data_IF_287093631231
#
_entry.id   IF_287093631231
#
_cell.length_a   1.000
_cell.length_b   1.000
_cell.length_c   1.000
_cell.angle_alpha   90.00
_cell.angle_beta   90.00
_cell.angle_gamma   90.00
#
_symmetry.space_group_name_H-M   'P 1'
#
loop_
_entity.id
_entity.type
_entity.pdbx_description
1 polymer ?
#
# COMPACT_ATOMS: atom_id res chain seq x y z
N UNK A 1 -13.27 -10.90 -3.29
CA UNK A 1 -12.42 -11.45 -2.36
C UNK A 1 -11.01 -10.75 -2.35
N UNK A 2 -10.42 -10.34 -1.36
CA UNK A 2 -8.77 -9.75 -1.11
C UNK A 2 -8.20 -11.09 -1.45
N UNK A 3 -7.33 -10.67 -1.94
CA UNK A 3 -6.13 -11.76 -1.94
C UNK A 3 -4.61 -11.06 -1.28
N UNK A 4 -4.45 -11.87 -0.04
CA UNK A 4 -3.73 -11.01 0.70
C UNK A 4 -2.18 -11.53 0.54
N UNK A 5 -2.07 -12.20 -0.57
CA UNK A 5 -1.14 -12.48 -1.32
C UNK A 5 -0.56 -11.68 -2.53
N UNK A 6 -1.14 -10.42 -2.87
CA UNK A 6 -0.88 -9.68 -3.70
C UNK A 6 -0.73 -8.22 -3.53
N UNK A 7 0.64 -8.20 -3.67
CA UNK A 7 1.57 -7.06 -3.53
C UNK A 7 1.41 -6.16 -4.48
N UNK A 8 1.69 -4.36 -4.27
CA UNK A 8 1.92 -3.89 -5.28
C UNK A 8 3.44 -2.83 -5.64
N UNK A 9 3.73 -2.57 -6.58
CA UNK A 9 5.09 -1.47 -6.77
C UNK A 9 4.53 -0.63 -7.44
N UNK A 10 4.39 1.00 -7.29
CA UNK A 10 3.72 1.88 -7.69
C UNK A 10 5.14 2.44 -8.67
N UNK A 11 4.48 2.47 -9.86
CA UNK A 11 6.18 3.44 -10.62
C UNK A 11 6.34 4.72 -10.32
N UNK A 12 5.50 5.18 -9.72
CA UNK A 12 5.55 6.65 -9.64
C UNK A 12 6.88 7.05 -8.84
N UNK A 13 7.40 6.13 -8.19
CA UNK A 13 8.32 6.27 -7.17
C UNK A 13 9.27 6.15 -7.81
N UNK A 14 9.58 6.36 -8.60
CA UNK A 14 10.88 6.28 -9.99
C UNK A 14 10.56 7.09 -10.99
N UNK A 15 11.91 8.05 -11.10
CA UNK A 15 12.33 9.13 -11.92
C UNK A 15 11.90 8.93 -13.35
N UNK A 16 12.21 7.99 -13.70
CA UNK A 16 12.56 6.81 -15.24
C UNK A 16 11.26 6.16 -14.90
N UNK A 17 9.95 6.26 -14.53
CA UNK A 17 8.81 5.58 -14.39
C UNK A 17 9.02 4.13 -15.07
N UNK A 18 8.65 3.36 -16.10
CA UNK A 18 8.47 2.52 -16.58
C UNK A 18 9.95 1.74 -16.70
N UNK A 19 11.08 2.55 -17.12
CA UNK A 19 12.46 2.29 -17.08
C UNK A 19 12.87 1.52 -15.67
N UNK A 20 12.86 2.63 -14.66
CA UNK A 20 12.59 2.48 -13.27
C UNK A 20 12.23 1.08 -12.60
N UNK A 21 10.99 1.10 -12.88
CA UNK A 21 10.15 -0.69 -12.37
C UNK A 21 11.38 -1.42 -13.03
N UNK A 22 11.32 -1.74 -14.38
CA UNK A 22 12.09 -2.98 -14.70
C UNK A 22 13.23 -3.12 -14.33
N UNK A 23 14.21 -2.19 -14.24
CA UNK A 23 15.65 -1.95 -13.37
C UNK A 23 15.27 -2.75 -11.91
N UNK A 24 14.06 -1.88 -11.12
CA UNK A 24 14.28 -2.41 -9.88
C UNK A 24 13.54 -3.44 -9.46
N UNK A 25 12.86 -4.36 -10.39
CA UNK A 25 11.86 -5.65 -11.06
C UNK A 25 13.53 -6.52 -10.70
N UNK A 26 14.52 -6.45 -11.39
CA UNK A 26 15.59 -7.36 -11.77
C UNK A 26 16.05 -7.16 -10.40
N UNK A 27 16.24 -6.13 -9.33
CA UNK A 27 16.74 -5.96 -8.07
C UNK A 27 15.86 -7.05 -7.13
N UNK A 28 14.57 -6.53 -7.18
CA UNK A 28 13.58 -7.68 -6.44
C UNK A 28 13.72 -9.08 -6.82
N UNK A 29 13.98 -9.46 -7.98
CA UNK A 29 14.03 -10.43 -7.93
C UNK A 29 15.32 -11.42 -7.35
N UNK A 30 15.77 -10.57 -7.39
CA UNK A 30 17.77 -11.22 -6.47
C UNK A 30 17.56 -11.08 -5.06
N UNK A 31 16.38 -10.42 -4.61
CA UNK A 31 15.99 -10.69 -3.25
C UNK A 31 15.23 -11.56 -2.60
N UNK A 32 14.46 -12.11 -4.06
CA UNK A 32 13.35 -13.50 -3.55
C UNK A 32 14.03 -14.18 -4.44
N UNK A 33 15.30 -14.84 -4.53
CA UNK A 33 15.60 -16.01 -5.38
C UNK A 33 15.26 -16.90 -4.33
N UNK A 34 14.78 -18.09 -5.29
CA UNK A 34 13.83 -19.53 -4.70
C UNK A 34 12.37 -19.45 -4.20
N UNK A 35 12.02 -17.96 -4.53
CA UNK A 35 10.60 -18.06 -4.17
C UNK A 35 9.89 -18.13 -5.40
N UNK A 36 8.17 -18.55 -5.50
CA UNK A 36 7.70 -18.67 -6.52
C UNK A 36 6.62 -17.85 -6.39
N UNK A 37 6.46 -17.00 -7.35
CA UNK A 37 5.79 -15.99 -7.66
C UNK A 37 5.36 -15.57 -8.78
N UNK A 38 4.20 -14.65 -9.40
CA UNK A 38 3.52 -14.43 -10.47
C UNK A 38 3.78 -12.96 -10.73
N UNK A 39 4.10 -12.47 -11.83
CA UNK A 39 4.78 -11.18 -11.69
C UNK A 39 2.94 -10.04 -13.06
N UNK A 40 2.66 -9.37 -12.25
CA UNK A 40 1.75 -8.47 -13.34
C UNK A 40 1.62 -7.46 -13.49
N UNK A 41 2.12 -6.96 -14.65
CA UNK A 41 2.24 -5.11 -15.16
C UNK A 41 0.86 -4.74 -15.60
N UNK A 42 -0.03 -3.90 -14.89
CA UNK A 42 -0.55 -2.36 -14.81
C UNK A 42 -0.07 -1.44 -15.70
N UNK A 43 0.11 -1.61 -16.81
CA UNK A 43 0.60 -0.37 -17.49
C UNK A 43 -0.44 0.57 -17.45
N UNK A 44 -1.52 0.78 -17.36
CA UNK A 44 -3.08 1.76 -17.18
C UNK A 44 -2.38 2.34 -15.96
N UNK A 45 -2.16 1.50 -14.76
CA UNK A 45 -2.22 2.03 -13.65
C UNK A 45 -1.06 2.79 -12.56
N UNK A 46 0.55 2.09 -13.94
CA UNK A 46 1.18 2.26 -13.72
C UNK A 46 1.93 1.32 -12.41
N UNK A 47 1.84 0.40 -12.45
CA UNK A 47 1.79 -0.64 -11.03
C UNK A 47 2.17 -2.34 -11.83
N UNK A 48 3.43 -2.65 -10.94
CA UNK A 48 3.77 -3.76 -11.15
C UNK A 48 3.08 -4.65 -9.59
N UNK A 49 2.51 -5.73 -10.08
CA UNK A 49 1.63 -6.67 -9.02
C UNK A 49 2.86 -7.82 -8.76
N UNK A 50 2.84 -8.23 -7.49
CA UNK A 50 3.69 -9.47 -7.45
C UNK A 50 2.15 -10.76 -6.30
N UNK A 51 2.71 -11.55 -7.07
CA UNK A 51 1.15 -12.36 -6.67
C UNK A 51 1.64 -13.60 -6.49
N UNK A 52 1.95 -13.59 -5.03
CA UNK A 52 3.04 -15.12 -4.30
C UNK A 52 1.08 -15.85 -3.93
N UNK A 53 2.19 -17.69 -4.01
CA UNK A 53 1.17 -19.02 -3.85
C UNK A 53 1.51 -18.39 -2.07
N UNK A 54 1.46 -18.34 -0.93
CA UNK A 54 1.53 -18.03 0.38
C UNK A 54 1.95 -16.76 0.32
N UNK A 55 0.80 -16.70 2.02
CA UNK A 55 0.78 -15.05 2.07
C UNK A 55 1.91 -14.89 3.07
N UNK A 56 2.60 -15.77 3.98
CA UNK A 56 4.03 -15.57 4.62
C UNK A 56 5.08 -14.86 3.42
N UNK A 57 5.16 -15.28 2.52
CA UNK A 57 5.83 -14.56 1.28
C UNK A 57 5.62 -13.22 1.10
N UNK A 58 4.74 -13.03 0.70
CA UNK A 58 3.67 -11.59 0.61
C UNK A 58 4.09 -10.47 1.81
N UNK A 59 3.94 -11.40 3.43
CA UNK A 59 4.48 -10.44 4.03
C UNK A 59 5.95 -9.66 4.05
N UNK A 60 6.67 -10.95 4.23
CA UNK A 60 7.96 -11.03 3.60
C UNK A 60 8.53 -9.97 2.82
N UNK A 61 7.53 -9.97 1.64
CA UNK A 61 8.31 -8.68 0.67
C UNK A 61 7.89 -7.39 1.20
N UNK A 62 6.92 -7.30 2.18
CA UNK A 62 5.96 -5.93 2.80
C UNK A 62 6.98 -5.44 3.93
N UNK A 63 7.45 -6.61 4.70
CA UNK A 63 8.63 -5.71 5.61
C UNK A 63 9.66 -6.06 5.28
N UNK A 64 9.96 -6.33 4.63
CA UNK A 64 11.73 -6.58 3.70
C UNK A 64 12.17 -5.20 3.80
N UNK A 65 13.15 -4.73 3.79
CA UNK A 65 13.62 -3.40 2.92
C UNK A 65 14.45 -3.38 2.11
N UNK A 66 13.84 -2.92 0.62
CA UNK A 66 14.77 -3.48 -0.61
C UNK A 66 15.00 -1.70 -0.77
N UNK A 67 16.08 -1.33 -1.56
CA UNK A 67 17.18 -0.49 -1.78
C UNK A 67 17.51 -0.15 -3.47
N UNK A 68 17.49 0.94 -3.96
CA UNK A 68 17.59 1.24 -5.17
C UNK A 68 18.20 2.79 -4.96
N UNK A 69 19.84 2.45 -5.66
CA UNK A 69 20.24 3.73 -5.35
C UNK A 69 20.07 4.71 -3.80
N UNK A 70 20.03 4.18 -3.01
CA UNK A 70 19.70 5.21 -1.52
C UNK A 70 18.39 5.03 -1.29
N UNK A 71 17.67 5.03 -2.06
CA UNK A 71 16.25 5.19 -1.87
C UNK A 71 15.14 3.62 -1.74
N UNK A 72 14.62 4.08 -0.42
CA UNK A 72 13.54 2.68 -0.34
C UNK A 72 12.39 2.58 -1.14
N UNK A 73 12.74 1.23 -1.83
CA UNK A 73 11.23 0.83 -2.54
C UNK A 73 10.15 0.56 -1.59
N UNK A 74 8.97 1.31 -2.29
CA UNK A 74 7.80 0.96 -1.22
C UNK A 74 7.10 -0.15 -2.08
N UNK A 75 6.65 -1.17 -1.19
CA UNK A 75 5.75 -1.71 -1.52
C UNK A 75 4.08 -1.94 -0.61
N UNK A 76 3.17 -2.01 -1.30
CA UNK A 76 1.39 -2.31 -0.62
C UNK A 76 0.85 -3.51 -1.04
N UNK A 77 0.47 -4.49 -0.07
CA UNK A 77 -0.51 -4.72 0.23
C UNK A 77 -2.02 -4.32 -1.13
N UNK A 78 -2.48 -5.34 -1.93
CA UNK A 78 -3.15 -4.35 -2.69
C UNK A 78 -5.03 -4.64 -2.46
N UNK A 79 -5.22 -5.54 -2.08
CA UNK A 79 -6.82 -5.30 -0.72
C UNK A 79 -6.81 -5.81 0.26
N UNK A 80 -6.59 -4.90 0.96
CA UNK A 80 -6.87 -4.43 2.00
C UNK A 80 -8.18 -4.39 2.34
N UNK A 81 -8.90 -5.37 3.52
CA UNK A 81 -10.39 -5.52 3.55
C UNK A 81 -10.32 -4.13 4.77
N UNK A 82 -11.83 -3.61 4.93
CA UNK A 82 -11.86 -2.16 5.46
C UNK A 82 -11.50 -2.29 7.33
N UNK A 83 -11.43 -3.78 7.77
CA UNK A 83 -11.14 -3.39 9.47
C UNK A 83 -9.17 -3.41 9.05
N UNK A 84 -8.47 -3.87 8.30
CA UNK A 84 -7.17 -3.63 8.14
C UNK A 84 -7.02 -1.99 7.89
N UNK A 85 -7.51 -1.92 7.06
CA UNK A 85 -7.36 -0.13 6.27
C UNK A 85 -7.86 0.78 7.72
N UNK A 86 -8.74 -0.09 8.69
CA UNK A 86 -9.01 1.09 9.53
C UNK A 86 -7.58 0.91 10.93
N UNK A 87 -7.08 0.00 10.85
CA UNK A 87 -5.97 -0.68 11.93
C UNK A 87 -5.08 0.09 11.38
N UNK A 88 -4.53 0.15 9.58
CA UNK A 88 -3.12 0.67 9.32
C UNK A 88 -3.39 2.12 9.59
N UNK A 89 -5.00 3.11 9.46
CA UNK A 89 -5.15 4.19 9.71
C UNK A 89 -4.99 4.78 11.31
N UNK A 90 -5.29 4.17 11.95
CA UNK A 90 -5.35 4.18 13.58
C UNK A 90 -3.53 4.43 13.59
N UNK A 91 -2.49 3.01 13.27
CA UNK A 91 -1.13 3.20 13.70
C UNK A 91 -0.66 4.39 13.14
N UNK A 92 -1.06 4.98 12.02
CA UNK A 92 -0.09 5.65 11.31
C UNK A 92 -0.72 7.21 12.20
N UNK A 93 -1.60 7.29 12.60
CA UNK A 93 -2.33 8.79 13.45
C UNK A 93 -2.37 8.95 14.43
N UNK A 94 -1.71 7.92 15.51
CA UNK A 94 -2.06 7.56 16.69
C UNK A 94 -0.77 8.49 17.52
N UNK A 95 0.33 8.63 16.71
CA UNK A 95 1.51 9.79 16.84
C UNK A 95 1.00 11.15 16.84
N UNK A 96 -0.13 11.41 15.61
CA UNK A 96 -0.14 12.52 15.37
C UNK A 96 -1.25 13.22 16.03
N UNK A 97 -2.05 12.66 16.63
CA UNK A 97 -3.31 12.90 17.19
C UNK A 97 -4.44 12.33 17.81
N UNK A 98 -5.78 12.87 17.54
CA UNK A 98 -6.53 11.38 17.74
C UNK A 98 -8.07 11.51 16.82
N UNK A 99 -7.93 10.35 16.38
CA UNK A 99 -9.31 10.27 15.59
C UNK A 99 -10.41 10.47 16.23
N UNK A 100 -11.58 10.57 15.67
CA UNK A 100 -12.66 11.33 16.41
C UNK A 100 -13.92 10.17 15.74
N UNK A 101 -13.49 10.29 15.00
CA UNK A 101 -14.63 9.06 14.01
C UNK A 101 -14.29 9.05 12.25
N UNK A 102 -14.54 7.60 12.13
CA UNK A 102 -14.21 7.19 10.75
C UNK A 102 -15.31 6.79 10.17
N UNK A 103 -15.85 7.38 8.92
CA UNK A 103 -16.59 7.20 7.89
C UNK A 103 -16.43 6.47 6.58
N UNK A 104 -17.10 5.88 5.99
CA UNK A 104 -17.38 5.40 4.61
C UNK A 104 -18.51 4.71 3.98
N UNK A 105 -18.74 5.79 2.75
CA UNK A 105 -20.27 5.12 2.25
C UNK A 105 -20.30 3.84 1.76
N UNK A 106 -21.34 2.92 2.71
CA UNK A 106 -22.03 1.70 2.85
C UNK A 106 -23.17 1.63 1.57
N UNK A 107 -23.24 0.46 0.39
CA UNK A 107 -24.32 0.11 0.09
C UNK A 107 -25.18 -0.60 1.21
N UNK A 108 -26.64 -0.18 0.97
CA UNK A 108 -27.42 -0.12 2.06
C UNK A 108 -27.56 -1.91 1.23
N UNK A 109 -28.01 -2.28 2.41
CA UNK A 109 -28.46 -3.85 2.53
C UNK A 109 -27.46 -5.09 1.91
N UNK A 110 -26.24 -4.72 1.29
CA UNK A 110 -25.22 -5.32 0.90
C UNK A 110 -23.72 -5.77 1.45
N UNK A 111 -24.03 -5.21 2.67
CA UNK A 111 -22.81 -4.82 3.36
C UNK A 111 -21.26 -4.86 2.82
N UNK A 112 -21.64 -4.16 1.57
CA UNK A 112 -20.21 -3.63 1.28
C UNK A 112 -19.71 -2.22 1.16
N UNK A 113 -18.95 -2.35 1.56
CA UNK A 113 -18.02 -0.69 1.48
C UNK A 113 -17.22 -0.53 0.99
N UNK A 114 -17.52 1.26 0.46
CA UNK A 114 -16.35 1.72 -0.47
C UNK A 114 -15.11 2.50 0.27
N UNK A 115 -14.15 1.56 -0.06
CA UNK A 115 -12.75 2.97 0.57
C UNK A 115 -12.21 3.82 0.16
N UNK A 116 -12.55 3.95 -1.09
CA UNK A 116 -11.91 5.52 -1.56
C UNK A 116 -13.28 6.46 -1.12
N UNK A 117 -14.44 5.98 -0.94
CA UNK A 117 -15.21 7.72 -0.15
C UNK A 117 -14.82 7.48 1.59
N UNK A 118 -13.82 6.59 2.22
CA UNK A 118 -13.62 6.67 3.54
C UNK A 118 -13.23 8.25 4.44
N UNK A 119 -13.82 8.69 5.00
CA UNK A 119 -13.74 10.17 5.55
C UNK A 119 -13.16 10.02 6.93
N UNK A 120 -12.10 10.55 7.60
CA UNK A 120 -11.69 10.64 8.95
C UNK A 120 -11.87 11.81 9.81
N UNK A 121 -12.52 11.79 10.33
CA UNK A 121 -12.70 13.41 11.33
C UNK A 121 -11.65 13.34 12.39
N UNK A 122 -10.12 13.90 12.35
CA UNK A 122 -9.37 14.04 13.13
C UNK A 122 -8.71 14.79 13.86
N UNK A 123 -8.48 15.37 14.63
CA UNK A 123 -8.12 16.08 16.33
C UNK A 123 -6.42 16.04 15.89
N UNK A 124 -5.97 16.95 15.68
CA UNK A 124 -4.06 17.11 15.61
C UNK A 124 -3.97 17.11 16.67
N UNK A 125 -2.48 16.98 17.20
CA UNK A 125 -2.25 17.05 18.47
C UNK A 125 -1.43 18.40 18.83
N UNK A 126 -0.56 19.18 17.47
CA UNK A 126 -0.43 20.41 17.34
C UNK A 126 -0.80 21.22 16.13
N UNK A 127 -0.38 22.00 15.83
CA UNK A 127 -0.77 22.97 14.26
C UNK A 127 0.18 22.44 13.55
N UNK A 128 1.33 22.07 14.35
CA UNK A 128 2.72 21.85 13.52
C UNK A 128 2.59 20.23 12.94
N UNK A 129 1.72 19.74 13.22
CA UNK A 129 1.89 18.06 13.12
C UNK A 129 1.36 17.78 11.66
N UNK A 130 2.68 17.71 11.03
CA UNK A 130 2.51 17.10 9.39
C UNK A 130 1.95 15.76 9.44
N UNK A 131 0.97 15.71 8.19
CA UNK A 131 0.14 14.59 8.32
C UNK A 131 0.79 13.73 6.99
N UNK A 132 1.52 12.87 7.17
CA UNK A 132 1.67 11.73 5.81
C UNK A 132 0.99 11.95 4.49
N UNK A 133 1.43 12.34 3.46
CA UNK A 133 0.47 12.39 2.37
C UNK A 133 -0.26 11.54 1.45
N UNK A 134 -0.48 10.65 2.83
CA UNK A 134 -1.12 8.78 1.68
C UNK A 134 -2.71 9.34 1.74
N UNK A 135 -3.29 10.50 2.91
CA UNK A 135 -4.88 10.79 2.62
C UNK A 135 -5.32 11.74 1.62
N UNK A 136 -4.54 12.70 1.10
CA UNK A 136 -5.22 13.94 0.50
C UNK A 136 -4.92 13.58 -1.23
N UNK A 137 -6.16 12.88 -1.50
CA UNK A 137 -6.30 13.35 -3.78
C UNK A 137 -7.21 14.89 -3.28
N UNK A 138 -6.63 15.76 -4.00
CA UNK A 138 -7.51 17.13 -4.27
C UNK A 138 -8.58 16.53 -5.19
#
# INVERSE_FOLDING_TARGET
MGSDRKVGMSWSQFKDEGHGAVNTMGIVSKHFTGTYYIIQENFRNRVTYYIFHNVSNAEKMIKNFIYRQGIKIEFYQTELDIITMIDIIKSQLENSGEIKDISTLARKGTGEFLPYCMKILFKKKSVDTDLSILFFRD
#
